data_IF_764745330776
#
_entry.id   IF_764745330776
#
_cell.length_a   1.000
_cell.length_b   1.000
_cell.length_c   1.000
_cell.angle_alpha   90.00
_cell.angle_beta   90.00
_cell.angle_gamma   90.00
#
_symmetry.space_group_name_H-M   'P 1'
#
loop_
_entity.id
_entity.type
_entity.pdbx_description
1 polymer ?
#
# COMPACT_ATOMS: atom_id res chain seq x y z
N UNK A 1 18.73 -4.12 9.66
CA UNK A 1 20.21 -3.40 9.03
C UNK A 1 20.24 -1.98 10.19
N UNK A 2 22.06 -1.34 10.22
CA UNK A 2 21.96 -0.24 10.99
C UNK A 2 22.47 0.80 10.46
N UNK A 3 22.41 2.00 10.65
CA UNK A 3 22.97 2.88 8.81
C UNK A 3 24.02 3.34 9.85
N UNK A 4 24.93 3.53 8.75
CA UNK A 4 26.31 3.27 9.15
C UNK A 4 27.05 4.69 9.69
N UNK A 5 25.89 5.98 9.06
CA UNK A 5 26.14 7.36 9.86
C UNK A 5 25.42 7.52 10.92
N UNK A 6 24.33 6.72 11.50
CA UNK A 6 24.07 7.49 12.78
C UNK A 6 23.55 6.28 13.75
N UNK A 7 23.99 5.21 13.59
CA UNK A 7 24.23 3.73 14.06
C UNK A 7 23.22 3.92 14.73
N UNK A 8 21.71 3.81 14.07
CA UNK A 8 20.43 3.71 14.63
C UNK A 8 19.79 2.51 13.43
N UNK A 9 19.28 1.86 14.31
CA UNK A 9 17.88 0.18 13.84
C UNK A 9 17.43 1.09 12.72
N UNK A 10 17.72 1.23 11.20
CA UNK A 10 16.64 1.31 10.37
C UNK A 10 15.25 0.51 10.00
N UNK A 11 14.33 0.72 10.66
CA UNK A 11 13.09 0.18 10.35
C UNK A 11 12.86 -0.06 9.22
N UNK A 12 12.60 1.31 8.75
CA UNK A 12 12.45 1.75 7.34
C UNK A 12 13.60 2.94 6.88
N UNK A 13 13.66 2.17 5.42
CA UNK A 13 14.71 2.70 4.20
C UNK A 13 13.91 3.31 3.07
N UNK A 14 14.84 4.40 2.66
CA UNK A 14 13.75 4.97 1.53
C UNK A 14 15.12 5.08 0.57
N UNK A 15 14.69 4.55 -0.98
CA UNK A 15 15.02 4.44 -1.80
C UNK A 15 15.84 6.00 -2.84
N UNK A 16 16.73 6.46 -2.43
CA UNK A 16 17.45 7.67 -2.65
C UNK A 16 17.23 8.12 -3.99
N UNK A 17 16.43 8.80 -5.04
CA UNK A 17 16.59 8.57 -6.50
C UNK A 17 17.95 9.02 -6.88
N UNK A 18 18.17 8.58 -8.19
CA UNK A 18 19.68 8.87 -8.79
C UNK A 18 20.63 7.93 -8.08
N UNK A 19 20.90 7.28 -6.73
CA UNK A 19 21.70 6.97 -6.76
C UNK A 19 21.34 5.71 -6.46
N UNK A 20 20.56 4.44 -6.39
CA UNK A 20 19.79 3.34 -6.10
C UNK A 20 20.11 2.59 -4.84
N UNK A 21 20.16 3.70 -3.96
CA UNK A 21 20.91 2.83 -2.34
C UNK A 21 19.46 3.54 -1.48
N UNK A 22 19.62 2.40 -0.71
CA UNK A 22 18.64 2.79 0.15
C UNK A 22 18.82 3.19 1.69
N UNK A 23 18.72 4.32 2.03
CA UNK A 23 18.97 5.52 3.27
C UNK A 23 17.69 5.71 4.31
N UNK A 24 18.75 6.07 5.20
CA UNK A 24 17.43 6.52 6.35
C UNK A 24 17.22 7.89 6.42
N UNK A 25 15.99 8.03 6.56
CA UNK A 25 15.47 8.96 6.30
C UNK A 25 16.05 10.64 6.75
N UNK A 26 17.29 10.56 7.49
CA UNK A 26 18.16 11.12 8.12
C UNK A 26 19.47 12.20 6.92
N UNK A 27 19.14 10.76 6.27
CA UNK A 27 20.45 11.51 5.04
C UNK A 27 19.77 12.44 4.23
N UNK A 28 17.76 12.67 4.10
CA UNK A 28 17.79 13.40 3.03
C UNK A 28 17.77 14.49 3.65
N UNK A 29 18.81 15.26 4.06
CA UNK A 29 18.56 16.25 4.91
C UNK A 29 18.34 17.76 3.73
N UNK A 30 17.15 18.22 3.94
CA UNK A 30 16.65 19.24 3.12
C UNK A 30 15.70 18.97 1.95
N UNK A 31 15.32 17.45 2.31
CA UNK A 31 14.53 17.19 1.13
C UNK A 31 13.28 16.53 1.84
N UNK A 32 12.15 17.07 1.95
CA UNK A 32 10.56 16.80 2.37
C UNK A 32 10.47 15.23 2.46
N UNK A 33 10.88 14.69 2.73
CA UNK A 33 9.77 13.01 2.78
C UNK A 33 8.98 13.16 3.40
N UNK A 34 7.82 12.63 2.60
CA UNK A 34 6.38 12.58 3.06
C UNK A 34 6.41 11.02 3.08
N UNK A 35 5.64 10.71 4.07
CA UNK A 35 4.49 9.48 4.07
C UNK A 35 3.23 9.99 3.59
N UNK A 36 2.72 8.97 2.53
CA UNK A 36 1.36 8.66 1.53
C UNK A 36 0.07 9.88 2.32
N UNK A 37 0.22 9.25 3.73
CA UNK A 37 -0.60 9.78 4.65
C UNK A 37 -0.77 11.26 5.22
N UNK A 38 0.59 11.71 4.76
CA UNK A 38 1.02 13.19 4.96
C UNK A 38 0.66 14.34 3.69
N UNK A 39 0.65 13.32 2.88
CA UNK A 39 0.17 13.96 1.08
C UNK A 39 -1.60 14.32 1.61
N UNK A 40 -2.10 13.19 2.04
CA UNK A 40 -3.98 13.26 2.26
C UNK A 40 -3.83 14.09 3.08
N UNK A 41 -4.91 15.06 2.25
CA UNK A 41 -5.92 16.19 2.92
C UNK A 41 -6.49 15.32 4.37
N UNK A 42 -6.27 16.15 4.96
CA UNK A 42 -6.94 15.60 6.92
C UNK A 42 -8.32 14.99 7.06
N UNK A 43 -9.20 15.99 6.18
CA UNK A 43 -10.26 15.45 5.73
C UNK A 43 -10.84 13.65 4.79
N UNK A 44 -10.15 13.85 4.14
CA UNK A 44 -9.89 12.09 3.45
C UNK A 44 -8.96 11.36 3.90
N UNK A 45 -8.05 11.75 5.00
CA UNK A 45 -7.43 10.51 5.65
C UNK A 45 -8.55 9.41 6.62
N UNK A 46 -7.79 8.43 5.70
CA UNK A 46 -8.67 6.84 5.80
C UNK A 46 -9.48 6.66 4.60
N UNK A 47 -9.66 7.44 3.90
CA UNK A 47 -10.29 6.84 2.72
C UNK A 47 -9.54 6.46 1.61
N UNK A 48 -8.33 6.63 1.78
CA UNK A 48 -7.21 6.06 0.97
C UNK A 48 -7.10 4.92 1.03
N UNK A 49 -7.23 4.01 2.81
CA UNK A 49 -7.53 2.95 2.88
C UNK A 49 -8.15 2.18 2.70
N UNK A 50 -9.32 2.34 2.39
CA UNK A 50 -10.51 2.31 1.80
C UNK A 50 -10.29 1.81 0.25
N UNK A 51 -9.71 2.52 -0.67
CA UNK A 51 -9.59 2.35 -2.26
C UNK A 51 -8.04 2.17 -2.00
N UNK A 52 -7.41 1.91 -0.96
CA UNK A 52 -6.32 0.74 -0.99
C UNK A 52 -6.20 -0.61 -1.31
N UNK A 53 -7.47 -1.25 -1.52
CA UNK A 53 -7.66 -2.44 -2.09
C UNK A 53 -7.98 -2.38 -3.51
N UNK A 54 -9.03 -1.14 -4.06
CA UNK A 54 -8.89 -1.14 -5.67
C UNK A 54 -7.60 -0.75 -5.81
N UNK A 55 -6.71 -0.01 -5.54
CA UNK A 55 -5.67 0.59 -6.52
C UNK A 55 -4.76 -0.90 -6.06
N UNK A 56 -4.72 -1.91 -5.58
CA UNK A 56 -4.22 -3.40 -5.29
C UNK A 56 -4.37 -4.24 -6.74
N UNK A 57 -5.56 -4.35 -6.75
CA UNK A 57 -6.77 -4.52 -7.86
C UNK A 57 -6.24 -4.55 -9.05
N UNK A 58 -5.97 -2.81 -9.08
CA UNK A 58 -5.70 -2.25 -10.53
C UNK A 58 -3.87 -2.78 -10.97
N UNK A 59 -3.35 -2.33 -10.30
CA UNK A 59 -2.13 -2.79 -9.91
C UNK A 59 -1.58 -4.44 -9.99
N UNK A 60 -1.96 -4.93 -10.24
CA UNK A 60 -2.38 -6.62 -10.35
C UNK A 60 -2.80 -6.62 -11.14
N UNK A 61 -3.76 -5.97 -12.12
CA UNK A 61 -4.84 -6.77 -13.35
C UNK A 61 -3.67 -6.52 -14.20
N UNK A 62 -3.43 -7.44 -15.02
CA UNK A 62 -3.25 -7.84 -16.22
C UNK A 62 -3.86 -8.32 -17.40
N UNK A 63 -3.64 -7.87 -18.42
CA UNK A 63 -4.71 -8.30 -19.51
C UNK A 63 -3.90 -9.50 -19.87
N UNK A 64 -4.66 -10.57 -20.10
CA UNK A 64 -4.24 -11.96 -20.84
C UNK A 64 -3.85 -12.86 -19.54
N UNK A 65 -3.94 -12.86 -18.75
CA UNK A 65 -2.81 -13.62 -17.68
C UNK A 65 -3.81 -14.81 -17.18
N UNK A 66 -3.46 -16.00 -17.59
CA UNK A 66 -4.25 -17.07 -17.06
C UNK A 66 -4.85 -17.15 -15.45
N UNK A 67 -6.24 -17.45 -15.42
CA UNK A 67 -6.77 -16.99 -13.91
C UNK A 67 -6.62 -18.91 -13.40
N UNK A 68 -6.93 -19.95 -14.51
CA UNK A 68 -7.09 -21.06 -13.79
C UNK A 68 -5.78 -21.99 -14.81
N UNK A 69 -5.34 -23.28 -14.06
CA UNK A 69 -4.88 -24.14 -14.36
C UNK A 69 -4.61 -25.45 -14.45
N UNK A 70 -5.08 -26.27 -15.20
CA UNK A 70 -5.85 -27.71 -15.09
C UNK A 70 -7.37 -27.66 -14.00
N UNK A 71 -7.95 -26.84 -14.06
CA UNK A 71 -8.94 -26.59 -13.83
C UNK A 71 -9.05 -25.70 -12.28
N UNK A 72 -7.77 -25.84 -11.46
CA UNK A 72 -7.44 -25.32 -10.52
C UNK A 72 -7.44 -23.84 -10.17
N UNK A 73 -7.49 -22.59 -9.44
CA UNK A 73 -6.79 -21.59 -9.69
C UNK A 73 -5.99 -21.33 -9.65
N UNK A 74 -4.50 -19.97 -10.07
CA UNK A 74 -3.70 -20.16 -10.28
C UNK A 74 -3.51 -19.41 -8.29
N UNK A 75 -2.11 -19.71 -8.54
CA UNK A 75 -1.50 -18.92 -7.03
C UNK A 75 -1.74 -17.25 -6.65
N UNK A 76 -1.98 -16.86 -8.20
CA UNK A 76 -2.33 -15.19 -8.31
C UNK A 76 -3.67 -15.04 -8.30
N UNK A 77 -4.43 -15.46 -9.23
CA UNK A 77 -5.97 -15.48 -8.75
C UNK A 77 -6.56 -16.13 -7.44
N UNK A 78 -5.95 -17.03 -6.62
CA UNK A 78 -6.45 -17.23 -5.49
C UNK A 78 -6.15 -15.83 -4.39
N UNK A 79 -5.11 -15.30 -5.05
CA UNK A 79 -4.88 -14.29 -4.14
C UNK A 79 -5.77 -13.23 -4.59
N UNK A 80 -6.35 -13.31 -5.56
CA UNK A 80 -7.13 -11.87 -6.16
C UNK A 80 -8.61 -11.98 -5.25
N UNK A 81 -8.74 -13.59 -5.29
CA UNK A 81 -10.32 -13.80 -4.56
C UNK A 81 -10.34 -13.90 -3.28
N UNK A 82 -9.40 -13.58 -2.50
CA UNK A 82 -9.32 -12.75 -0.66
C UNK A 82 -9.66 -11.88 -0.76
N UNK A 83 -9.34 -10.74 -1.80
CA UNK A 83 -9.92 -9.41 -1.15
C UNK A 83 -10.93 -9.34 -1.26
N UNK A 84 -11.97 -9.18 -1.89
CA UNK A 84 -13.59 -8.80 -2.04
C UNK A 84 -14.00 -9.45 -0.59
N UNK A 85 -13.47 -10.75 -0.06
CA UNK A 85 -14.02 -11.03 1.05
C UNK A 85 -13.94 -9.99 2.24
N UNK A 86 -12.15 -9.03 2.34
CA UNK A 86 -11.93 -8.37 3.15
C UNK A 86 -12.61 -7.33 3.14
N UNK A 87 -12.86 -6.67 1.90
CA UNK A 87 -13.97 -5.65 1.40
C UNK A 87 -15.26 -5.40 1.85
N UNK A 88 -15.95 -6.44 1.29
CA UNK A 88 -17.45 -7.26 1.98
C UNK A 88 -17.48 -6.91 3.33
N UNK A 89 -16.40 -7.44 4.66
CA UNK A 89 -16.02 -7.17 5.68
C UNK A 89 -16.01 -5.76 6.39
N UNK A 90 -15.65 -4.87 5.50
CA UNK A 90 -15.14 -3.68 5.72
C UNK A 90 -16.32 -2.89 5.51
N UNK A 91 -17.39 -3.01 4.66
CA UNK A 91 -18.68 -2.34 3.94
C UNK A 91 -19.70 -1.36 5.13
N UNK A 92 -19.64 -2.61 6.19
CA UNK A 92 -20.75 -1.56 7.17
C UNK A 92 -20.48 -0.82 7.38
N UNK A 93 -18.74 -0.78 8.31
CA UNK A 93 -18.47 0.12 8.88
C UNK A 93 -18.08 1.64 8.23
N UNK A 94 -18.31 1.25 6.58
CA UNK A 94 -18.80 2.63 5.79
C UNK A 94 -19.69 3.17 5.90
N UNK A 95 -21.09 2.19 5.69
CA UNK A 95 -22.30 2.91 5.89
C UNK A 95 -22.41 3.52 6.82
N UNK A 96 -22.28 2.95 8.40
CA UNK A 96 -22.58 4.16 9.24
C UNK A 96 -22.02 5.12 9.32
N UNK A 97 -20.54 5.18 8.77
CA UNK A 97 -19.65 6.30 8.66
C UNK A 97 -20.19 7.48 8.12
N UNK A 98 -21.20 7.23 6.73
CA UNK A 98 -21.78 7.86 5.92
C UNK A 98 -23.16 8.51 6.18
N UNK A 99 -23.72 7.75 7.12
CA UNK A 99 -24.86 7.85 7.42
C UNK A 99 -25.32 8.57 8.69
N UNK A 100 -23.90 8.62 9.75
CA UNK A 100 -24.24 9.54 10.79
C UNK A 100 -22.85 10.68 10.52
N UNK A 101 -23.11 11.73 10.30
CA UNK A 101 -22.23 12.84 9.86
C UNK A 101 -23.46 14.35 10.04
#
# INVERSE_FOLDING_TARGET
MVCPTTDRRATVLYLRSGTGMLAHRCAFAGERLYYDSQLENKRFRGLSAYFGVDRKCEAQYRKGRKLYYRGKPTRWHERLLKWPRQTAATAPALLRMLQGG
#
